data_IF_672440210631
#
_entry.id   IF_672440210631
#
_cell.length_a   1.000
_cell.length_b   1.000
_cell.length_c   1.000
_cell.angle_alpha   90.00
_cell.angle_beta   90.00
_cell.angle_gamma   90.00
#
_symmetry.space_group_name_H-M   'P 1'
#
loop_
_entity.id
_entity.type
_entity.pdbx_description
1 polymer ?
#
# COMPACT_ATOMS: atom_id res chain seq x y z
N UNK A 1 -19.27 64.47 5.09
CA UNK A 1 -19.39 62.89 5.55
C UNK A 1 -19.09 62.10 4.90
N UNK A 2 -17.61 61.74 4.81
CA UNK A 2 -17.20 60.45 4.04
C UNK A 2 -17.46 59.01 4.14
N UNK A 3 -18.47 58.12 3.91
CA UNK A 3 -18.53 57.00 4.18
C UNK A 3 -17.40 56.10 3.88
N UNK A 4 -16.48 55.72 4.79
CA UNK A 4 -15.53 54.72 4.41
C UNK A 4 -16.44 52.99 4.65
N UNK A 5 -16.39 52.71 3.03
CA UNK A 5 -16.59 51.28 2.71
C UNK A 5 -15.47 50.54 3.57
N UNK A 6 -15.41 49.79 4.50
CA UNK A 6 -14.97 48.77 4.67
C UNK A 6 -15.23 47.34 4.23
N UNK A 7 -14.13 47.08 2.75
CA UNK A 7 -14.64 46.13 2.16
C UNK A 7 -13.62 44.84 3.39
N UNK A 8 -14.44 43.70 3.87
CA UNK A 8 -13.81 42.79 4.91
C UNK A 8 -13.80 41.71 3.83
N UNK A 9 -12.46 41.70 3.09
CA UNK A 9 -11.83 40.10 2.50
C UNK A 9 -12.23 38.98 3.83
N UNK A 10 -12.75 38.25 3.59
CA UNK A 10 -13.21 36.95 3.76
C UNK A 10 -12.01 36.24 3.26
N UNK A 11 -11.07 36.14 3.66
CA UNK A 11 -10.41 34.92 2.90
C UNK A 11 -10.42 34.05 3.09
N UNK A 12 -11.50 32.99 2.67
CA UNK A 12 -11.74 31.38 3.26
C UNK A 12 -10.86 30.72 2.31
N UNK A 13 -9.51 30.47 2.75
CA UNK A 13 -8.79 29.42 1.52
C UNK A 13 -8.99 27.84 2.23
N UNK A 14 -10.24 27.71 1.54
CA UNK A 14 -10.64 26.10 1.81
C UNK A 14 -11.68 26.04 -0.30
N UNK A 15 -10.58 26.62 -1.31
CA UNK A 15 -10.73 26.59 -2.52
C UNK A 15 -9.73 25.57 -3.07
N UNK A 16 -8.95 24.76 -2.46
CA UNK A 16 -8.00 23.67 -3.16
C UNK A 16 -8.52 22.05 -3.20
N UNK A 17 -9.05 22.01 -1.98
CA UNK A 17 -9.34 20.70 -1.78
C UNK A 17 -11.31 20.03 -2.54
N UNK A 18 -11.41 20.90 -2.64
CA UNK A 18 -13.25 20.63 -3.57
C UNK A 18 -12.95 20.58 -4.76
N UNK A 19 -11.54 20.62 -5.74
CA UNK A 19 -11.43 20.38 -7.16
C UNK A 19 -10.97 19.08 -7.31
N UNK A 20 -10.85 17.89 -6.08
CA UNK A 20 -10.66 16.89 -6.90
C UNK A 20 -11.97 15.54 -6.85
N UNK A 21 -12.97 16.31 -6.35
CA UNK A 21 -13.91 15.81 -6.29
C UNK A 21 -15.13 15.65 -7.70
N UNK A 22 -14.62 16.42 -8.82
CA UNK A 22 -15.15 16.45 -9.71
C UNK A 22 -14.63 15.76 -11.51
N UNK A 23 -13.53 15.13 -10.66
CA UNK A 23 -12.76 14.21 -11.78
C UNK A 23 -14.07 13.05 -12.38
N UNK A 24 -14.61 13.64 -13.60
CA UNK A 24 -15.28 12.54 -14.44
C UNK A 24 -14.74 11.67 -14.44
N UNK A 25 -15.43 10.41 -14.15
CA UNK A 25 -14.92 9.36 -14.06
C UNK A 25 -14.91 8.48 -15.54
N UNK A 26 -13.17 8.71 -15.95
CA UNK A 26 -12.84 8.31 -17.22
C UNK A 26 -11.93 7.51 -16.96
N UNK A 27 -11.84 6.55 -17.95
CA UNK A 27 -10.60 5.62 -18.58
C UNK A 27 -9.50 6.24 -18.64
N UNK A 28 -8.29 5.70 -18.09
CA UNK A 28 -7.14 6.54 -18.51
C UNK A 28 -6.33 5.89 -19.83
N UNK A 29 -5.73 6.77 -20.41
CA UNK A 29 -5.10 6.56 -21.91
C UNK A 29 -3.33 5.78 -21.40
N UNK A 30 -3.16 5.33 -22.44
CA UNK A 30 -1.87 4.20 -22.56
C UNK A 30 -1.08 5.59 -22.21
N UNK A 31 0.44 5.42 -21.20
CA UNK A 31 0.99 6.41 -21.07
C UNK A 31 0.60 7.41 -19.81
N UNK A 32 -1.09 7.76 -19.74
CA UNK A 32 -1.37 8.32 -19.12
C UNK A 32 -1.12 7.98 -17.23
N UNK A 33 -0.96 8.91 -16.25
CA UNK A 33 -0.47 8.73 -15.22
C UNK A 33 -1.16 9.81 -14.18
N UNK A 34 -1.63 9.28 -12.61
CA UNK A 34 -1.98 9.67 -11.90
C UNK A 34 -1.76 9.55 -10.72
N UNK A 35 -1.43 10.29 -9.39
CA UNK A 35 -1.67 10.04 -8.03
C UNK A 35 -2.87 9.80 -7.13
N UNK A 36 -2.76 8.74 -6.65
CA UNK A 36 -4.22 8.01 -6.40
C UNK A 36 -4.19 8.43 -4.81
N UNK A 37 -4.83 9.38 -4.42
CA UNK A 37 -4.89 9.74 -2.76
C UNK A 37 -6.41 10.01 -2.44
N UNK A 38 -6.57 9.03 -1.28
CA UNK A 38 -7.93 9.39 -0.80
C UNK A 38 -7.70 9.43 0.80
N UNK A 39 -7.70 10.11 1.17
CA UNK A 39 -7.85 10.62 2.87
C UNK A 39 -8.69 10.34 3.60
N UNK A 40 -9.82 10.63 3.02
CA UNK A 40 -11.35 10.74 3.55
C UNK A 40 -12.16 10.09 3.21
N UNK A 41 -12.14 8.70 2.49
CA UNK A 41 -12.93 7.46 2.65
C UNK A 41 -13.48 7.35 3.57
N UNK A 42 -14.29 7.91 4.47
CA UNK A 42 -15.11 7.30 6.10
C UNK A 42 -15.45 6.25 5.89
N UNK A 43 -15.69 5.62 4.28
CA UNK A 43 -16.34 4.54 3.81
C UNK A 43 -15.03 3.57 3.84
N UNK A 44 -13.54 3.52 4.02
CA UNK A 44 -12.41 2.70 3.62
C UNK A 44 -11.65 2.89 4.94
N UNK A 45 -10.84 1.44 5.25
CA UNK A 45 -9.97 1.41 6.71
C UNK A 45 -9.00 2.31 6.22
N UNK A 46 -8.44 2.22 5.07
CA UNK A 46 -6.84 2.56 4.92
C UNK A 46 -6.99 3.51 3.83
N UNK A 47 -6.02 4.76 3.62
CA UNK A 47 -5.84 5.49 2.14
C UNK A 47 -5.52 4.91 1.77
N UNK A 48 -5.61 5.05 0.37
CA UNK A 48 -5.24 4.63 -1.07
C UNK A 48 -4.47 6.18 -1.40
N UNK A 49 -2.99 5.40 -1.52
CA UNK A 49 -1.61 5.93 -1.41
C UNK A 49 -0.90 5.33 -2.61
N UNK A 50 -0.97 5.51 -3.89
CA UNK A 50 0.03 5.22 -4.74
C UNK A 50 -0.24 5.76 -5.96
N UNK A 51 0.88 5.02 -6.73
CA UNK A 51 1.01 5.61 -8.48
C UNK A 51 0.14 5.14 -9.25
N UNK A 52 -0.41 5.28 -10.24
CA UNK A 52 -1.12 4.48 -11.36
C UNK A 52 -0.96 5.09 -12.50
N UNK A 53 -0.26 4.12 -13.25
CA UNK A 53 0.41 4.68 -14.95
C UNK A 53 -0.87 3.17 -15.43
N UNK A 54 -1.46 3.54 -16.41
CA UNK A 54 -2.15 3.18 -17.90
C UNK A 54 -0.74 2.50 -18.88
N UNK A 55 -0.91 1.40 -18.99
CA UNK A 55 -0.16 0.73 -20.60
C UNK A 55 -0.84 0.06 -21.52
N UNK A 56 -0.10 -0.26 -22.63
CA UNK A 56 -0.53 -0.75 -23.75
C UNK A 56 -1.53 -1.82 -23.17
N UNK A 57 -1.00 -2.56 -22.31
CA UNK A 57 -1.12 -4.12 -21.51
C UNK A 57 -1.79 -4.03 -20.62
N UNK A 58 -2.28 -3.18 -19.72
CA UNK A 58 -2.67 -3.15 -18.63
C UNK A 58 -2.02 -1.75 -17.86
N UNK A 59 -1.65 -2.14 -16.25
CA UNK A 59 -1.26 -0.80 -15.50
C UNK A 59 -0.25 -1.34 -14.98
N UNK A 60 0.47 -0.20 -14.40
CA UNK A 60 1.71 0.27 -14.31
C UNK A 60 1.32 0.44 -12.66
N UNK A 61 1.28 -0.27 -10.94
CA UNK A 61 1.22 0.74 -9.91
C UNK A 61 2.77 0.73 -9.41
N UNK A 62 2.90 1.79 -8.41
CA UNK A 62 3.99 2.38 -8.21
C UNK A 62 3.39 2.28 -6.20
N UNK A 63 4.05 1.65 -5.34
CA UNK A 63 3.86 1.71 -4.22
C UNK A 63 5.27 1.92 -3.77
N UNK A 64 4.82 3.00 -2.48
CA UNK A 64 6.51 3.81 -1.64
C UNK A 64 5.61 3.04 -0.05
N UNK A 65 6.66 1.69 0.13
CA UNK A 65 6.33 1.46 1.07
C UNK A 65 7.71 1.49 2.46
N UNK A 66 7.91 1.91 2.85
CA UNK A 66 8.90 2.71 4.41
C UNK A 66 8.68 1.40 5.09
N UNK A 67 9.73 0.55 5.28
CA UNK A 67 10.28 -0.65 6.39
C UNK A 67 10.98 0.12 7.91
N UNK A 68 10.39 -0.47 8.66
CA UNK A 68 10.73 -0.22 10.18
C UNK A 68 11.10 -1.33 10.91
N UNK A 69 11.92 -1.23 11.56
CA UNK A 69 12.29 -2.91 12.51
C UNK A 69 11.15 -2.30 13.72
N UNK A 70 10.55 -2.67 14.07
CA UNK A 70 9.99 -2.37 15.81
C UNK A 70 10.68 -2.33 16.58
N UNK A 71 10.40 -1.37 17.85
CA UNK A 71 11.82 -0.87 18.69
C UNK A 71 12.05 -1.71 19.96
N UNK A 72 10.54 -2.28 20.31
CA UNK A 72 10.33 -2.97 21.73
C UNK A 72 10.63 -4.67 21.59
N UNK A 73 11.52 -4.86 20.50
CA UNK A 73 11.36 -6.20 20.39
C UNK A 73 13.06 -7.13 19.57
N UNK A 74 13.84 -6.16 19.34
CA UNK A 74 15.35 -6.77 19.30
C UNK A 74 15.59 -7.58 19.75
N UNK A 75 14.87 -8.99 19.75
CA UNK A 75 15.76 -10.06 20.87
C UNK A 75 17.16 -10.56 19.78
N UNK A 76 17.99 -10.63 20.34
CA UNK A 76 19.46 -10.80 20.62
C UNK A 76 19.32 -12.81 20.23
N UNK A 77 18.89 -13.28 19.16
CA UNK A 77 18.69 -14.71 18.30
C UNK A 77 19.82 -15.03 17.52
N UNK A 78 20.84 -15.15 17.93
CA UNK A 78 22.30 -16.02 17.63
C UNK A 78 22.59 -15.69 16.00
N UNK A 79 22.45 -14.18 15.76
CA UNK A 79 23.66 -14.27 14.42
C UNK A 79 25.07 -14.87 15.04
N UNK A 80 25.88 -15.30 14.82
CA UNK A 80 27.08 -16.24 14.65
C UNK A 80 27.68 -15.73 13.48
N UNK A 81 29.26 -14.91 13.66
CA UNK A 81 29.76 -14.56 13.23
C UNK A 81 29.34 -13.35 11.82
N UNK A 82 29.45 -12.10 12.58
CA UNK A 82 29.78 -10.88 11.31
C UNK A 82 30.67 -10.18 11.52
N UNK A 83 31.97 -10.98 11.59
CA UNK A 83 33.72 -10.83 11.19
C UNK A 83 33.82 -10.16 9.60
N UNK A 84 32.70 -9.89 8.72
CA UNK A 84 33.11 -9.40 7.41
C UNK A 84 32.12 -8.71 6.95
N UNK A 85 32.03 -7.07 6.89
CA UNK A 85 31.22 -6.49 6.09
C UNK A 85 31.99 -4.89 6.21
N UNK A 86 32.35 -4.76 4.78
CA UNK A 86 32.27 -3.40 3.81
C UNK A 86 31.75 -2.72 4.06
N UNK A 87 31.94 -1.44 4.46
CA UNK A 87 30.95 -0.07 4.10
C UNK A 87 30.55 0.12 2.97
N UNK A 88 29.52 0.75 2.61
CA UNK A 88 29.08 0.71 1.56
C UNK A 88 29.57 1.72 0.38
N UNK A 89 29.55 1.58 -0.88
CA UNK A 89 30.58 2.27 -1.47
C UNK A 89 30.13 4.13 -1.94
N UNK A 90 30.91 5.00 -2.04
CA UNK A 90 31.43 6.35 -1.62
C UNK A 90 30.29 7.13 -3.23
N UNK A 91 29.93 6.50 -4.10
CA UNK A 91 29.20 7.29 -5.14
C UNK A 91 27.75 7.76 -5.36
N UNK A 92 27.33 8.68 -4.68
CA UNK A 92 26.01 9.62 -4.76
C UNK A 92 26.51 10.55 -3.66
N UNK A 93 26.81 11.91 -4.72
CA UNK A 93 27.13 13.22 -3.94
C UNK A 93 26.25 14.09 -3.57
N UNK A 94 25.15 13.83 -3.94
CA UNK A 94 24.11 14.59 -2.93
C UNK A 94 23.26 14.27 -1.81
N UNK A 95 23.37 12.63 -1.48
CA UNK A 95 23.18 12.14 -0.13
C UNK A 95 24.40 12.41 0.53
N UNK A 96 25.38 12.83 0.31
CA UNK A 96 26.75 13.21 1.39
C UNK A 96 26.11 13.37 2.56
N UNK A 97 25.30 15.04 2.48
CA UNK A 97 25.00 15.21 4.19
C UNK A 97 24.53 14.89 5.28
N UNK A 98 23.20 13.94 4.09
CA UNK A 98 22.41 13.13 5.01
C UNK A 98 23.15 11.98 5.49
N UNK A 99 23.97 11.68 4.57
CA UNK A 99 24.64 10.35 4.91
C UNK A 99 25.44 10.50 5.76
N UNK A 100 26.74 11.50 5.48
CA UNK A 100 27.29 12.53 6.84
C UNK A 100 26.72 12.55 8.15
N UNK A 101 25.45 12.98 8.27
CA UNK A 101 24.64 13.37 9.09
C UNK A 101 24.47 11.77 10.23
N UNK A 102 23.94 10.80 9.06
CA UNK A 102 23.38 9.62 9.85
C UNK A 102 25.00 8.91 10.55
N UNK A 103 26.01 9.11 9.63
CA UNK A 103 27.28 8.15 10.04
C UNK A 103 27.73 8.73 11.35
N UNK A 104 27.50 10.55 11.24
CA UNK A 104 28.00 11.12 12.53
C UNK A 104 27.12 10.89 13.84
N UNK A 105 26.01 10.79 13.66
CA UNK A 105 25.15 10.18 14.88
C UNK A 105 25.61 8.85 14.81
N UNK A 106 25.54 7.97 14.22
CA UNK A 106 25.84 6.76 14.31
C UNK A 106 27.34 6.18 14.90
N UNK A 107 28.02 7.14 14.79
CA UNK A 107 29.09 7.02 15.27
C UNK A 107 29.23 7.63 17.43
N UNK A 108 28.72 8.52 17.18
CA UNK A 108 27.75 8.42 19.02
C UNK A 108 28.02 7.75 19.67
N UNK A 109 26.78 6.59 18.92
CA UNK A 109 26.70 5.42 19.45
C UNK A 109 27.38 4.46 19.73
N UNK A 110 26.84 3.90 21.24
CA UNK A 110 27.49 2.68 21.63
C UNK A 110 28.23 1.54 20.58
N UNK A 111 28.95 0.78 20.62
CA UNK A 111 29.21 -0.64 20.16
C UNK A 111 27.80 -1.58 19.85
N UNK A 112 27.42 -1.91 21.07
CA UNK A 112 25.78 -2.43 21.52
C UNK A 112 24.55 -1.61 20.35
N UNK A 113 24.19 -0.63 20.35
CA UNK A 113 23.74 0.10 19.63
C UNK A 113 24.57 0.27 17.84
N UNK A 114 24.95 0.21 17.48
CA UNK A 114 25.73 0.50 16.08
C UNK A 114 25.52 -1.21 15.83
N UNK A 115 25.60 -1.60 16.19
CA UNK A 115 25.62 -3.47 15.68
C UNK A 115 24.00 -3.53 15.65
N UNK A 116 23.09 -3.10 16.93
CA UNK A 116 21.40 -2.96 16.26
C UNK A 116 21.29 -2.27 15.06
N UNK A 117 21.78 -1.06 14.85
CA UNK A 117 21.29 -0.42 14.04
C UNK A 117 21.30 -0.75 13.01
N UNK A 118 22.59 -1.41 12.56
CA UNK A 118 23.35 -1.98 11.11
C UNK A 118 22.02 -3.22 10.73
N UNK A 119 21.79 -4.15 11.84
CA UNK A 119 20.82 -5.26 11.62
C UNK A 119 19.32 -4.77 11.11
N UNK A 120 18.97 -3.58 12.13
CA UNK A 120 17.58 -3.28 11.33
C UNK A 120 18.21 -2.69 9.73
N UNK A 121 18.89 -1.84 9.65
CA UNK A 121 19.22 -1.79 7.95
C UNK A 121 19.01 -2.98 7.54
N UNK A 122 19.97 -3.99 7.73
CA UNK A 122 20.19 -5.07 6.87
C UNK A 122 18.89 -5.48 6.79
N UNK A 123 17.48 -5.82 7.67
CA UNK A 123 16.30 -6.27 7.58
C UNK A 123 15.41 -5.70 6.78
N UNK A 124 15.27 -4.11 6.68
CA UNK A 124 15.02 -3.28 5.57
C UNK A 124 15.10 -3.66 4.29
N UNK A 125 16.60 -3.67 4.53
CA UNK A 125 17.02 -3.80 2.71
C UNK A 125 16.59 -5.40 2.10
N UNK A 126 16.62 -6.30 3.34
CA UNK A 126 16.18 -7.74 2.85
C UNK A 126 14.90 -7.59 2.30
N UNK A 127 13.81 -6.96 3.02
CA UNK A 127 12.18 -6.85 3.24
C UNK A 127 12.19 -5.98 1.58
N UNK A 128 12.92 -5.01 1.42
CA UNK A 128 12.31 -4.40 0.19
C UNK A 128 12.65 -5.45 -0.86
N UNK A 129 14.28 -6.23 -1.18
CA UNK A 129 14.12 -7.13 -2.03
C UNK A 129 13.00 -8.24 -1.90
N UNK A 130 12.55 -9.16 -1.07
CA UNK A 130 11.78 -10.00 -0.56
C UNK A 130 10.60 -9.34 -1.42
N UNK A 131 10.03 -8.01 -1.20
CA UNK A 131 8.97 -7.12 -1.83
C UNK A 131 8.76 -7.52 -2.97
N UNK A 132 10.18 -7.00 -3.47
CA UNK A 132 10.01 -6.66 -5.33
C UNK A 132 10.07 -8.14 -5.63
N UNK A 133 10.43 -9.08 -5.74
CA UNK A 133 10.48 -10.38 -6.42
C UNK A 133 9.15 -11.09 -5.87
N UNK A 134 8.63 -11.13 -4.68
CA UNK A 134 7.44 -11.40 -4.41
C UNK A 134 6.43 -11.20 -5.65
N UNK A 135 6.39 -9.35 -5.72
CA UNK A 135 5.57 -8.88 -7.00
C UNK A 135 5.70 -9.29 -8.37
N UNK A 136 7.19 -9.35 -8.61
CA UNK A 136 7.67 -10.01 -10.08
C UNK A 136 6.87 -11.47 -10.08
N UNK A 137 6.95 -12.16 -8.87
CA UNK A 137 6.74 -13.72 -8.98
C UNK A 137 5.18 -13.99 -9.10
N UNK A 138 4.07 -12.93 -8.92
CA UNK A 138 2.68 -13.06 -8.96
C UNK A 138 2.53 -11.98 -10.04
N UNK A 139 3.12 -11.36 -10.88
CA UNK A 139 3.00 -10.16 -12.10
C UNK A 139 1.93 -10.91 -13.33
N UNK A 140 2.16 -11.94 -13.64
CA UNK A 140 1.01 -12.65 -14.37
C UNK A 140 -0.33 -12.98 -14.04
N UNK A 141 -0.62 -13.18 -12.64
CA UNK A 141 -1.69 -13.64 -11.92
C UNK A 141 -2.31 -12.45 -11.53
N UNK A 142 -2.09 -11.54 -11.58
CA UNK A 142 -2.71 -10.27 -11.18
C UNK A 142 -3.34 -9.46 -12.80
N UNK A 143 -4.44 -10.13 -13.15
CA UNK A 143 -4.88 -9.66 -14.60
C UNK A 143 -5.98 -9.72 -13.95
N UNK A 144 -7.17 -9.01 -15.29
CA UNK A 144 -8.27 -9.37 -14.86
C UNK A 144 -9.07 -10.38 -16.26
N UNK A 145 -10.40 -10.41 -16.24
CA UNK A 145 -10.85 -11.47 -17.65
C UNK A 145 -10.36 -10.98 -19.19
N UNK A 146 -10.09 -9.72 -19.03
CA UNK A 146 -9.59 -9.31 -20.53
C UNK A 146 -8.25 -9.81 -20.82
N UNK A 147 -7.67 -10.31 -19.70
CA UNK A 147 -6.27 -10.25 -20.15
C UNK A 147 -5.12 -8.80 -19.32
N UNK A 148 -5.65 -7.73 -19.38
CA UNK A 148 -5.15 -6.37 -19.16
C UNK A 148 -4.45 -6.80 -17.25
N UNK A 149 -3.33 -6.75 -17.43
CA UNK A 149 -2.33 -7.07 -16.10
C UNK A 149 -1.99 -5.74 -15.15
N UNK A 150 -1.98 -5.87 -13.93
CA UNK A 150 -1.61 -4.87 -13.12
C UNK A 150 0.11 -5.52 -12.43
N UNK A 151 1.10 -4.15 -12.70
CA UNK A 151 1.75 -4.80 -12.13
C UNK A 151 2.22 -3.48 -11.12
N UNK A 152 2.80 -4.37 -9.86
CA UNK A 152 3.18 -3.72 -8.57
C UNK A 152 4.80 -3.46 -8.88
N UNK A 153 5.14 -2.37 -8.28
CA UNK A 153 6.46 -1.99 -8.28
C UNK A 153 6.49 -1.35 -6.79
N UNK A 154 7.86 -1.34 -6.70
CA UNK A 154 8.24 -0.75 -5.14
C UNK A 154 9.23 0.29 -5.54
N UNK A 155 8.85 1.44 -4.91
CA UNK A 155 9.41 2.68 -5.20
C UNK A 155 10.23 2.89 -3.95
N UNK A 156 11.49 3.76 -4.14
CA UNK A 156 11.86 4.45 -2.69
C UNK A 156 11.66 5.77 -2.33
N UNK A 157 11.74 6.06 -1.59
CA UNK A 157 11.25 7.28 -1.11
C UNK A 157 11.62 8.80 -1.92
N UNK A 158 13.27 8.49 -2.36
CA UNK A 158 13.72 9.69 -3.04
C UNK A 158 12.90 9.11 -4.53
N UNK A 159 12.85 8.27 -4.73
CA UNK A 159 12.31 7.79 -6.06
C UNK A 159 10.44 8.71 -6.33
N UNK A 160 10.11 8.58 -5.27
CA UNK A 160 8.49 9.21 -4.81
C UNK A 160 8.79 10.61 -4.48
N UNK A 161 9.86 11.04 -4.34
CA UNK A 161 10.06 12.22 -3.93
C UNK A 161 10.71 13.30 -5.51
N UNK A 162 11.11 12.67 -6.60
CA UNK A 162 11.58 13.10 -7.53
C UNK A 162 10.23 13.36 -8.60
N UNK A 163 9.34 12.97 -8.23
CA UNK A 163 8.28 12.84 -9.62
C UNK A 163 7.52 13.94 -8.67
N UNK A 164 7.77 15.26 -9.41
CA UNK A 164 7.38 16.68 -8.69
C UNK A 164 5.94 17.07 -8.64
N UNK A 165 5.21 16.47 -9.50
CA UNK A 165 3.77 16.69 -9.61
C UNK A 165 3.06 15.56 -8.81
N UNK A 166 4.15 14.57 -8.74
CA UNK A 166 3.15 13.01 -7.98
C UNK A 166 3.67 12.75 -6.45
N UNK A 167 3.78 13.27 -5.45
CA UNK A 167 4.56 13.62 -4.22
C UNK A 167 3.92 11.89 -3.33
N UNK A 168 3.88 10.22 -3.99
CA UNK A 168 3.39 9.29 -3.16
C UNK A 168 3.90 9.53 -1.49
N UNK A 169 2.96 9.80 -0.74
CA UNK A 169 3.34 9.07 0.69
C UNK A 169 3.39 7.93 0.76
N UNK A 170 4.50 7.28 1.58
CA UNK A 170 4.68 6.35 2.02
C UNK A 170 3.88 5.59 3.33
N UNK A 171 3.53 4.32 3.10
CA UNK A 171 3.22 3.09 3.97
C UNK A 171 3.76 2.72 4.57
N UNK A 172 4.07 2.91 6.31
CA UNK A 172 5.02 2.29 7.20
C UNK A 172 4.61 1.54 7.46
N UNK A 173 5.82 0.05 7.31
CA UNK A 173 5.59 -1.34 8.00
C UNK A 173 6.54 -1.12 9.02
N UNK A 174 5.74 -1.81 10.06
CA UNK A 174 6.91 -2.23 11.34
C UNK A 174 7.44 -3.97 10.73
N UNK A 175 8.83 -4.32 11.11
CA UNK A 175 8.85 -5.61 10.97
C UNK A 175 9.32 -6.25 12.38
N UNK A 176 8.88 -7.42 12.00
CA UNK A 176 8.65 -8.19 13.19
C UNK A 176 9.53 -9.49 13.47
N UNK A 177 11.06 -9.64 13.90
CA UNK A 177 11.93 -10.90 13.70
C UNK A 177 11.29 -11.74 14.87
N UNK A 178 10.02 -11.92 14.87
CA UNK A 178 9.20 -13.27 15.64
C UNK A 178 7.92 -13.69 15.24
N UNK A 179 7.65 -14.51 15.46
CA UNK A 179 5.94 -15.33 14.99
C UNK A 179 5.09 -13.98 15.44
N UNK A 180 4.44 -13.31 14.82
CA UNK A 180 3.84 -12.30 14.46
C UNK A 180 2.77 -12.47 13.06
N UNK A 181 1.48 -12.06 13.45
CA UNK A 181 0.33 -12.76 12.51
C UNK A 181 0.51 -11.27 11.65
N UNK A 182 1.08 -11.39 10.59
CA UNK A 182 1.13 -10.49 9.72
C UNK A 182 0.12 -9.38 9.21
N UNK A 183 0.11 -8.64 8.71
CA UNK A 183 -1.27 -7.50 8.86
C UNK A 183 -0.55 -6.06 7.73
N UNK A 184 -1.93 -5.11 7.50
CA UNK A 184 -1.10 -4.32 6.74
C UNK A 184 -0.15 -3.30 7.47
N UNK A 185 0.57 -2.53 8.47
CA UNK A 185 1.25 -2.10 9.26
C UNK A 185 2.30 -3.02 9.93
N UNK A 186 2.53 -4.55 9.62
CA UNK A 186 3.41 -5.11 10.62
C UNK A 186 3.50 -6.60 9.83
N UNK A 187 4.78 -6.78 9.50
CA UNK A 187 5.49 -8.00 8.88
C UNK A 187 6.06 -8.75 9.66
N UNK A 188 6.04 -9.66 9.57
CA UNK A 188 6.80 -11.10 10.56
C UNK A 188 7.98 -11.65 9.47
N UNK A 189 9.21 -11.32 10.38
CA UNK A 189 10.39 -11.96 9.13
C UNK A 189 10.18 -13.13 8.58
N UNK A 190 9.31 -14.27 8.87
CA UNK A 190 8.74 -15.24 7.53
C UNK A 190 7.40 -15.07 6.74
N UNK A 191 6.95 -13.88 6.59
CA UNK A 191 5.53 -13.48 5.92
C UNK A 191 5.75 -14.20 4.78
N UNK A 192 5.12 -14.98 3.98
CA UNK A 192 5.24 -15.47 2.93
C UNK A 192 4.90 -14.50 1.44
N UNK A 193 5.10 -14.49 0.28
CA UNK A 193 4.82 -14.01 -0.66
C UNK A 193 3.23 -13.48 -1.11
N UNK A 194 2.20 -14.59 -0.34
CA UNK A 194 1.28 -14.84 -0.94
C UNK A 194 0.31 -13.65 0.47
N UNK A 195 1.22 -13.65 1.45
CA UNK A 195 0.71 -12.53 2.26
C UNK A 195 1.35 -11.07 1.73
N UNK A 196 2.77 -11.06 1.36
CA UNK A 196 2.97 -9.71 0.88
C UNK A 196 2.18 -8.97 -0.35
N UNK A 197 1.92 -9.93 -0.69
CA UNK A 197 0.58 -9.48 -1.56
C UNK A 197 -0.44 -8.87 -1.63
N UNK A 198 -1.13 -10.07 -0.61
CA UNK A 198 -2.02 -9.89 -0.30
C UNK A 198 -2.31 -8.05 0.86
N UNK A 199 -1.53 -8.21 1.41
CA UNK A 199 -1.13 -7.25 2.49
C UNK A 199 -0.94 -5.66 1.87
N UNK A 200 -0.36 -5.84 0.57
CA UNK A 200 -0.26 -4.75 -0.54
C UNK A 200 -1.16 -4.34 -1.59
N UNK A 201 -2.18 -5.12 -1.52
CA UNK A 201 -3.40 -4.70 -1.57
C UNK A 201 -4.55 -3.55 -0.88
N UNK A 202 -4.08 -4.06 -0.05
CA UNK A 202 -4.66 -3.20 1.16
C UNK A 202 -4.43 -1.66 0.79
N UNK A 203 -3.13 -1.44 0.60
CA UNK A 203 -3.02 -0.06 0.44
C UNK A 203 -3.46 0.58 -1.00
N UNK A 204 -3.75 -0.65 -1.58
CA UNK A 204 -4.69 -0.18 -3.21
C UNK A 204 -5.97 0.30 -2.61
N UNK A 205 -6.61 -0.41 -1.63
CA UNK A 205 -8.04 0.28 -1.28
C UNK A 205 -9.29 -1.01 -0.94
N UNK A 206 -8.09 -2.48 -1.25
CA UNK A 206 -9.18 -3.31 -1.23
C UNK A 206 -8.96 -3.85 0.35
N UNK A 207 -10.02 -4.46 0.98
CA UNK A 207 -10.55 -4.88 2.26
C UNK A 207 -10.59 -5.83 2.39
N UNK A 208 -10.29 -6.76 3.75
CA UNK A 208 -10.76 -8.37 4.04
C UNK A 208 -11.85 -8.90 3.47
N UNK A 209 -11.95 -9.97 3.14
CA UNK A 209 -13.43 -10.54 2.44
C UNK A 209 -13.46 -11.69 3.18
N UNK A 210 -12.69 -12.35 3.98
CA UNK A 210 -12.83 -13.13 4.75
C UNK A 210 -13.35 -13.48 6.48
N UNK A 211 -13.64 -14.67 6.60
CA UNK A 211 -14.63 -14.77 8.07
C UNK A 211 -13.71 -14.83 8.87
N UNK A 212 -13.81 -13.74 10.37
CA UNK A 212 -12.60 -13.38 11.10
C UNK A 212 -13.57 -13.13 12.48
N UNK A 213 -13.42 -14.02 13.58
CA UNK A 213 -13.81 -14.07 14.70
C UNK A 213 -14.13 -12.24 15.15
N UNK A 214 -13.30 -11.95 14.84
CA UNK A 214 -12.72 -10.17 14.82
C UNK A 214 -13.62 -9.26 14.51
N UNK A 215 -14.23 -9.56 12.81
CA UNK A 215 -15.03 -8.88 12.47
C UNK A 215 -16.07 -9.49 11.33
N UNK A 216 -16.77 -9.97 12.23
CA UNK A 216 -18.27 -10.24 12.44
C UNK A 216 -18.88 -9.81 11.10
N UNK A 217 -18.20 -8.46 10.79
CA UNK A 217 -19.20 -7.71 9.63
C UNK A 217 -18.74 -7.44 8.54
N UNK A 218 -17.60 -8.40 7.93
CA UNK A 218 -17.07 -8.10 6.78
C UNK A 218 -18.23 -9.07 5.49
N UNK A 219 -18.11 -8.64 4.19
CA UNK A 219 -18.67 -9.56 3.47
C UNK A 219 -17.87 -10.65 2.90
N UNK A 220 -17.94 -11.42 3.04
CA UNK A 220 -17.66 -12.77 2.33
C UNK A 220 -17.20 -12.88 0.50
N UNK A 221 -15.81 -12.84 0.30
CA UNK A 221 -15.77 -13.26 -1.14
C UNK A 221 -15.81 -15.00 -1.65
N UNK A 222 -15.40 -15.17 -2.42
CA UNK A 222 -15.45 -16.86 -2.65
C UNK A 222 -13.58 -17.28 -1.84
N UNK A 223 -13.03 -18.32 -2.02
CA UNK A 223 -12.12 -19.18 -1.60
C UNK A 223 -10.69 -18.90 -2.36
N UNK A 224 -11.28 -18.33 -3.66
CA UNK A 224 -10.20 -17.97 -4.44
C UNK A 224 -9.78 -16.47 -4.64
N UNK A 225 -10.40 -15.82 -4.17
CA UNK A 225 -10.14 -14.22 -3.87
C UNK A 225 -9.15 -14.21 -3.28
N UNK A 226 -8.47 -13.29 -3.59
CA UNK A 226 -7.15 -12.53 -3.20
C UNK A 226 -7.34 -11.87 -1.55
N UNK A 227 -8.19 -11.51 -1.19
CA UNK A 227 -8.38 -10.76 -0.64
C UNK A 227 -9.30 -11.51 0.74
N UNK A 228 -9.64 -12.86 0.42
CA UNK A 228 -10.61 -13.99 1.03
C UNK A 228 -9.60 -15.19 1.48
N UNK A 229 -8.61 -15.49 0.41
CA UNK A 229 -7.49 -16.92 0.89
C UNK A 229 -6.72 -16.78 0.06
N UNK A 230 -5.63 -15.81 0.22
CA UNK A 230 -4.66 -15.44 -0.66
C UNK A 230 -3.18 -16.49 -0.82
N UNK A 231 -3.70 -17.81 -0.03
CA UNK A 231 -2.68 -18.72 -0.37
C UNK A 231 -2.79 -20.58 -1.07
N UNK A 232 -4.61 -20.13 -1.80
CA UNK A 232 -5.45 -20.78 -2.56
C UNK A 232 -5.24 -20.04 -3.86
N UNK A 233 -5.76 -18.84 -3.47
CA UNK A 233 -6.02 -17.53 -5.26
C UNK A 233 -4.78 -17.28 -5.66
N UNK A 234 -3.26 -17.56 -4.99
CA UNK A 234 -2.23 -17.00 -6.19
C UNK A 234 -1.34 -18.84 -6.15
N UNK A 235 -2.71 -19.86 -6.87
CA UNK A 235 -1.89 -20.91 -7.16
C UNK A 235 -2.80 -21.38 -8.76
N UNK A 236 -1.68 -21.06 -9.68
CA UNK A 236 -2.15 -21.15 -11.01
C UNK A 236 -3.26 -21.99 -11.45
N UNK A 237 -3.40 -22.73 -10.83
CA UNK A 237 -4.09 -24.50 -11.16
C UNK A 237 -5.83 -24.33 -11.08
N UNK A 238 -5.93 -22.83 -10.37
CA UNK A 238 -7.27 -22.54 -9.81
C UNK A 238 -8.33 -21.74 -10.80
N UNK A 239 -7.49 -20.28 -11.39
CA UNK A 239 -8.32 -19.34 -11.88
C UNK A 239 -6.91 -18.73 -12.76
N UNK A 240 -7.19 -18.16 -13.63
CA UNK A 240 -6.29 -17.08 -14.71
C UNK A 240 -6.49 -16.03 -14.39
N UNK A 241 -7.14 -15.62 -13.01
CA UNK A 241 -6.94 -14.41 -12.37
C UNK A 241 -7.59 -14.43 -10.86
N UNK A 242 -6.87 -13.62 -9.71
CA UNK A 242 -7.03 -13.88 -8.62
C UNK A 242 -7.71 -12.61 -8.15
N UNK A 243 -7.75 -11.13 -8.53
CA UNK A 243 -8.89 -10.37 -8.72
C UNK A 243 -10.30 -10.55 -9.36
N UNK A 244 -11.29 -10.34 -8.44
CA UNK A 244 -12.58 -10.03 -8.69
C UNK A 244 -12.44 -8.47 -10.06
N UNK A 245 -13.51 -8.34 -11.04
CA UNK A 245 -14.20 -7.27 -11.97
C UNK A 245 -14.01 -6.07 -11.22
N UNK A 246 -15.10 -6.15 -9.75
CA UNK A 246 -14.84 -5.51 -9.04
C UNK A 246 -13.78 -4.79 -8.15
N UNK A 247 -13.08 -5.51 -7.62
CA UNK A 247 -12.02 -5.27 -7.13
C UNK A 247 -10.59 -4.49 -7.95
N UNK A 248 -10.41 -5.22 -9.36
CA UNK A 248 -9.71 -4.72 -10.65
C UNK A 248 -10.03 -3.28 -10.45
N UNK A 249 -11.33 -2.65 -10.96
CA UNK A 249 -12.35 -1.35 -11.26
C UNK A 249 -11.56 -0.17 -10.43
N UNK A 250 -11.92 -1.49 -8.53
CA UNK A 250 -11.13 -0.22 -7.47
C UNK A 250 -9.92 0.34 -7.77
N UNK A 251 -8.96 -0.45 -8.25
CA UNK A 251 -7.86 -0.22 -8.21
C UNK A 251 -7.64 0.79 -9.34
N UNK A 252 -7.87 -0.02 -10.63
CA UNK A 252 -7.67 0.99 -12.09
C UNK A 252 -8.30 1.62 -12.47
N UNK A 253 -9.67 2.55 -11.84
CA UNK A 253 -10.27 3.36 -11.63
C UNK A 253 -10.65 4.28 -10.88
N UNK A 254 -9.58 4.61 -10.48
CA UNK A 254 -9.79 5.63 -8.96
C UNK A 254 -10.69 6.80 -9.12
N UNK A 255 -11.83 7.09 -8.51
CA UNK A 255 -12.67 8.22 -8.31
C UNK A 255 -13.75 7.53 -9.14
N UNK A 256 -13.70 6.69 -9.87
CA UNK A 256 -15.50 6.13 -10.39
C UNK A 256 -15.88 4.97 -9.47
N UNK A 257 -15.92 5.99 -8.18
CA UNK A 257 -17.05 4.96 -7.16
C UNK A 257 -17.96 4.44 -7.08
N UNK A 258 -19.45 5.58 -8.83
CA UNK A 258 -20.09 4.91 -8.60
C UNK A 258 -19.94 3.61 -9.68
N UNK A 259 -19.09 3.86 -10.24
CA UNK A 259 -19.21 1.95 -11.20
C UNK A 259 -18.48 0.89 -10.61
N UNK A 260 -18.23 1.48 -9.24
CA UNK A 260 -17.69 0.28 -7.70
C UNK A 260 -18.48 0.86 -6.48
N UNK A 261 -20.12 1.33 -6.73
CA UNK A 261 -20.78 1.54 -5.26
C UNK A 261 -21.07 0.31 -4.87
N UNK A 262 -21.42 -1.16 -5.70
CA UNK A 262 -21.98 -2.30 -4.96
C UNK A 262 -20.62 -3.31 -4.03
N UNK A 263 -19.36 -2.91 -4.85
CA UNK A 263 -18.20 -3.31 -3.79
C UNK A 263 -17.79 -2.26 -2.55
N UNK A 264 -17.84 -1.27 -2.37
CA UNK A 264 -17.62 -0.22 -1.88
C UNK A 264 -18.54 -0.40 -0.72
N UNK A 265 -20.08 -0.42 -1.11
CA UNK A 265 -21.05 -0.61 -0.30
C UNK A 265 -20.43 -1.78 0.79
N UNK A 266 -20.36 -2.50 0.08
CA UNK A 266 -20.14 -4.26 0.85
C UNK A 266 -18.71 -4.10 2.02
N UNK A 267 -17.79 -3.06 1.42
CA UNK A 267 -17.01 -3.20 1.98
C UNK A 267 -16.90 -2.32 2.97
N UNK A 268 -17.83 -1.10 3.29
CA UNK A 268 -18.11 -0.28 4.67
C UNK A 268 -17.90 -1.34 5.80
N UNK A 269 -18.26 -2.01 5.89
CA UNK A 269 -18.53 -3.21 7.54
C UNK A 269 -17.10 -3.85 7.97
N UNK A 270 -15.87 -4.22 6.84
CA UNK A 270 -14.98 -4.55 6.78
C UNK A 270 -14.24 -4.37 8.50
N UNK A 271 -14.01 -3.34 8.69
CA UNK A 271 -13.36 -3.21 9.28
C UNK A 271 -13.85 -2.53 10.86
N UNK A 272 -15.53 -2.55 10.67
CA UNK A 272 -16.35 -1.92 11.75
C UNK A 272 -16.66 -2.56 12.82
N UNK A 273 -16.74 -2.14 14.04
CA UNK A 273 -16.95 -2.20 15.42
C UNK A 273 -18.12 -3.00 15.73
N UNK A 274 -19.37 -2.30 14.85
CA UNK A 274 -20.79 -3.24 14.84
C UNK A 274 -21.21 -2.93 13.38
N UNK A 275 -22.07 -3.77 12.69
CA UNK A 275 -22.31 -3.94 11.57
C UNK A 275 -23.73 -3.05 11.05
N UNK A 276 -23.30 -2.04 10.57
CA UNK A 276 -24.35 -1.01 9.89
C UNK A 276 -25.01 -2.48 9.21
N UNK A 277 -26.50 -2.41 8.77
CA UNK A 277 -27.15 -3.04 7.87
C UNK A 277 -26.99 -2.38 6.00
N UNK A 278 -26.11 -3.74 5.64
CA UNK A 278 -25.54 -3.38 4.08
C UNK A 278 -27.16 -3.94 3.30
N UNK A 279 -27.02 -3.65 2.37
CA UNK A 279 -28.11 -3.92 0.90
C UNK A 279 -27.87 -5.15 0.92
N UNK A 280 -28.79 -6.07 0.34
CA UNK A 280 -28.92 -7.46 0.32
C UNK A 280 -28.24 -8.33 -0.89
N UNK A 281 -27.85 -7.67 -1.39
CA UNK A 281 -26.80 -7.84 -2.71
C UNK A 281 -25.50 -8.12 -2.45
N UNK A 282 -25.21 -7.26 -0.62
CA UNK A 282 -23.42 -7.87 0.00
C UNK A 282 -24.29 -9.38 0.54
N UNK A 283 -24.92 -9.80 0.55
CA UNK A 283 -24.99 -11.24 0.97
C UNK A 283 -24.65 -12.61 0.17
N UNK A 284 -24.89 -12.22 -1.22
CA UNK A 284 -23.99 -12.63 -2.40
C UNK A 284 -22.69 -11.69 -2.72
N UNK A 285 -22.56 -13.21 -4.08
CA UNK A 285 -20.88 -12.72 -5.11
C UNK A 285 -21.13 -11.91 -5.18
N UNK A 286 -22.42 -10.69 -5.98
CA UNK A 286 -22.63 -10.18 -7.29
C UNK A 286 -22.10 -8.78 -6.52
N UNK A 287 -21.55 -8.38 -5.50
CA UNK A 287 -21.02 -7.50 -5.69
C UNK A 287 -19.45 -7.61 -5.84
N UNK A 288 -19.05 -8.50 -6.40
CA UNK A 288 -17.77 -8.38 -7.03
C UNK A 288 -17.51 -8.49 -8.17
N UNK A 289 -18.67 -8.21 -9.20
CA UNK A 289 -18.77 -8.29 -10.28
C UNK A 289 -19.07 -6.55 -11.13
#
# INVERSE_FOLDING_TARGET
MKILSIVVYFIFNCKTQAQFFNQECRELEAGERISVYDLYSQLMPLPRKYFLEKTQTGYEIYLNIEFSVADDQVIYRHFGDLNHYLLPNESLVESLNEYQRLYLQYRQLSKKEQILQIKKWEMEKIFIEKTKVCFEKYRDYITNEEGSVINLNLISKEQAMDWDDFKVLSHNVSLYPKPYRSNTRGWSDKISCETIIHESFHYLGLVDEYKDEGFHCRHHAPDDSLMAYQKVSLKKEIKPFVLYPAQFRLITRPYCDLENEKYIQCSKNSYAKMCIKTPSYCEDQSFLE
#
